data_IF_831972941342
#
_entry.id   IF_831972941342
#
_cell.length_a   1.000
_cell.length_b   1.000
_cell.length_c   1.000
_cell.angle_alpha   90.00
_cell.angle_beta   90.00
_cell.angle_gamma   90.00
#
_symmetry.space_group_name_H-M   'P 1'
#
loop_
_entity.id
_entity.type
_entity.pdbx_description
1 polymer ?
#
# COMPACT_ATOMS: atom_id res chain seq x y z
N UNK A 1 0.86 -0.48 8.49
CA UNK A 1 0.08 0.28 9.96
C UNK A 1 0.69 -0.50 11.27
N UNK A 2 1.84 -0.79 11.86
CA UNK A 2 2.13 -1.36 13.04
C UNK A 2 3.15 -1.17 14.07
N UNK A 3 3.11 0.42 13.74
CA UNK A 3 3.74 1.80 14.66
C UNK A 3 3.22 3.22 14.22
N UNK A 4 3.08 4.18 15.63
CA UNK A 4 3.13 5.55 15.12
C UNK A 4 4.10 5.87 13.72
N UNK A 5 3.70 6.69 13.05
CA UNK A 5 4.13 7.12 12.35
C UNK A 5 4.94 8.34 12.81
N UNK A 6 6.23 8.49 11.58
CA UNK A 6 7.21 9.56 12.39
C UNK A 6 7.61 10.39 11.12
N UNK A 7 7.91 11.68 11.29
CA UNK A 7 8.38 12.66 10.79
C UNK A 7 8.39 12.13 9.09
N UNK A 8 9.41 11.42 8.59
CA UNK A 8 10.05 11.22 7.50
C UNK A 8 8.66 10.38 6.70
N UNK A 9 7.53 9.91 7.28
CA UNK A 9 6.05 9.53 6.70
C UNK A 9 5.48 10.53 6.25
N UNK A 10 5.65 11.77 7.12
CA UNK A 10 4.65 12.91 7.32
C UNK A 10 4.93 13.93 6.20
N UNK A 11 5.96 13.51 6.03
CA UNK A 11 6.88 14.63 4.68
C UNK A 11 6.25 13.94 3.40
N UNK A 12 6.42 13.08 3.43
CA UNK A 12 5.56 12.09 2.16
C UNK A 12 4.06 12.56 1.75
N UNK A 13 3.23 12.64 2.98
CA UNK A 13 1.79 13.16 3.09
C UNK A 13 1.60 14.50 3.11
N UNK A 14 2.88 15.11 3.87
CA UNK A 14 2.70 17.06 3.36
C UNK A 14 2.77 17.14 2.02
N UNK A 15 3.77 16.29 1.27
CA UNK A 15 3.94 16.85 -0.13
C UNK A 15 2.94 16.34 -0.92
N UNK A 16 2.46 15.29 -0.54
CA UNK A 16 0.80 15.11 -1.69
C UNK A 16 -0.22 15.98 -1.46
N UNK A 17 -0.17 16.49 0.23
CA UNK A 17 -1.18 17.36 -0.02
C UNK A 17 -1.01 18.87 -0.28
N UNK A 18 0.31 19.31 -0.82
CA UNK A 18 0.37 20.22 -1.48
C UNK A 18 0.31 19.93 -2.54
N UNK A 19 0.69 19.12 -3.54
CA UNK A 19 0.34 18.73 -5.16
C UNK A 19 -1.34 18.49 -4.95
N UNK A 20 -2.03 18.14 -4.06
CA UNK A 20 -3.33 18.28 -4.46
C UNK A 20 -4.07 19.29 -4.10
N UNK A 21 -3.68 20.45 -3.52
CA UNK A 21 -3.81 21.84 -2.90
C UNK A 21 -3.34 22.30 -4.36
N UNK A 22 -2.47 22.43 -4.66
CA UNK A 22 -1.96 23.53 -5.90
C UNK A 22 -2.98 22.46 -7.01
N UNK A 23 -3.42 21.52 -7.62
CA UNK A 23 -4.27 21.00 -8.54
C UNK A 23 -5.53 21.59 -8.45
N UNK A 24 -5.93 21.97 -7.19
CA UNK A 24 -7.16 22.25 -7.08
C UNK A 24 -7.29 23.33 -7.18
N UNK A 25 -6.38 24.00 -6.60
CA UNK A 25 -6.02 25.75 -6.48
C UNK A 25 -5.94 26.35 -8.26
N UNK A 26 -5.61 24.88 -9.38
CA UNK A 26 -5.69 25.19 -10.44
C UNK A 26 -6.88 24.77 -11.13
N UNK A 27 -7.84 24.37 -10.57
CA UNK A 27 -9.37 24.38 -11.05
C UNK A 27 -9.64 22.79 -11.06
N UNK A 28 -8.68 22.14 -11.09
CA UNK A 28 -8.81 20.44 -11.17
C UNK A 28 -9.73 20.18 -9.62
N UNK A 29 -10.96 19.01 -10.58
CA UNK A 29 -10.66 17.92 -9.36
C UNK A 29 -10.24 16.66 -9.16
N UNK A 30 -9.40 16.63 -7.82
CA UNK A 30 -8.55 15.80 -7.37
C UNK A 30 -9.64 14.74 -6.71
N UNK A 31 -9.31 13.02 -6.90
CA UNK A 31 -10.19 12.28 -6.47
C UNK A 31 -8.73 11.22 -6.27
N UNK A 32 -8.10 11.63 -4.47
CA UNK A 32 -7.25 10.88 -4.04
C UNK A 32 -7.73 9.65 -3.59
N UNK A 33 -6.71 8.45 -3.53
CA UNK A 33 -6.87 7.04 -3.24
C UNK A 33 -5.75 6.90 -2.31
N UNK A 34 -5.87 6.65 -0.82
CA UNK A 34 -4.39 6.14 -0.07
C UNK A 34 -4.88 4.89 0.72
N UNK A 35 -4.04 3.64 0.34
CA UNK A 35 -4.51 2.39 0.81
C UNK A 35 -4.08 2.66 2.35
N UNK A 36 -4.41 1.51 2.78
CA UNK A 36 -3.98 0.95 4.22
C UNK A 36 -3.53 -0.22 4.48
N UNK A 37 -1.60 -0.64 4.40
CA UNK A 37 -1.58 -1.63 4.92
C UNK A 37 -1.76 -2.09 6.02
N UNK A 38 -2.75 -3.10 6.30
CA UNK A 38 -3.02 -3.61 7.71
C UNK A 38 -3.20 -4.98 7.72
N UNK A 39 -2.10 -5.74 6.80
CA UNK A 39 -1.37 -6.89 7.04
C UNK A 39 -0.04 -7.19 6.24
N UNK A 40 0.63 -7.05 6.80
CA UNK A 40 2.06 -7.17 6.64
C UNK A 40 3.09 -8.21 7.42
N UNK A 41 3.87 -8.70 7.19
CA UNK A 41 5.02 -9.46 8.24
C UNK A 41 5.40 -8.38 9.97
N UNK A 42 5.23 -7.24 9.81
CA UNK A 42 5.65 -6.62 11.00
C UNK A 42 4.59 -6.34 11.52
N UNK A 43 3.23 -5.99 11.08
CA UNK A 43 2.07 -6.43 11.79
C UNK A 43 1.74 -7.99 12.53
N UNK A 44 1.53 -9.10 11.36
CA UNK A 44 1.77 -9.97 12.08
C UNK A 44 2.60 -10.38 13.08
N UNK A 45 3.59 -9.90 13.23
CA UNK A 45 4.58 -10.20 14.49
C UNK A 45 4.48 -9.64 15.62
N UNK A 46 4.04 -7.90 15.42
CA UNK A 46 3.44 -6.91 16.71
C UNK A 46 2.04 -7.39 17.09
N UNK A 47 1.14 -8.00 16.28
CA UNK A 47 -0.11 -8.44 17.12
C UNK A 47 0.21 -9.98 17.45
N UNK A 48 0.95 -11.04 17.05
CA UNK A 48 1.82 -11.71 17.82
C UNK A 48 2.24 -12.02 19.31
N UNK A 49 3.11 -10.71 19.36
CA UNK A 49 4.03 -9.95 20.20
C UNK A 49 2.97 -9.64 21.55
N UNK A 50 2.16 -8.55 21.21
CA UNK A 50 0.75 -8.34 22.06
C UNK A 50 -0.07 -9.41 22.15
N UNK A 51 0.04 -10.44 21.64
CA UNK A 51 -1.31 -11.41 21.85
C UNK A 51 -2.91 -10.87 22.16
N UNK A 52 -2.70 -9.92 20.76
CA UNK A 52 -4.27 -9.54 20.01
C UNK A 52 -4.56 -9.62 19.02
N UNK A 53 -5.29 -9.68 18.35
CA UNK A 53 -5.67 -9.70 17.14
C UNK A 53 -5.63 -8.96 15.99
N UNK A 54 -5.05 -9.39 14.90
CA UNK A 54 -4.14 -8.52 13.98
C UNK A 54 -5.06 -7.52 14.00
N UNK A 55 -6.39 -7.10 13.33
CA UNK A 55 -6.83 -5.92 13.41
C UNK A 55 -7.30 -5.06 14.18
N UNK A 56 -7.46 -5.50 15.75
CA UNK A 56 -7.11 -4.66 17.05
C UNK A 56 -5.84 -3.94 16.97
N UNK A 57 -4.83 -4.95 16.77
CA UNK A 57 -3.20 -4.56 16.57
C UNK A 57 -3.24 -3.40 15.97
N UNK A 58 -3.54 -3.01 14.87
CA UNK A 58 -3.32 -2.28 13.76
C UNK A 58 -4.47 -1.21 14.08
N UNK A 59 -5.56 -1.26 14.08
CA UNK A 59 -6.52 -0.03 14.77
C UNK A 59 -6.05 1.02 15.11
N UNK A 60 -5.24 0.88 16.49
CA UNK A 60 -4.96 2.07 17.35
C UNK A 60 -3.75 2.67 16.08
N UNK A 61 -2.99 1.88 15.58
CA UNK A 61 -1.94 2.88 14.77
C UNK A 61 -2.85 3.80 13.37
N UNK A 62 -3.68 2.66 13.02
CA UNK A 62 -4.78 3.66 11.97
C UNK A 62 -5.42 5.00 12.65
N UNK A 63 -5.59 5.07 13.88
CA UNK A 63 -6.28 6.22 14.47
C UNK A 63 -5.35 7.24 14.92
N UNK A 64 -4.02 6.58 15.06
CA UNK A 64 -3.12 7.62 15.54
C UNK A 64 -2.62 8.24 14.31
N UNK A 65 -2.08 7.44 13.51
CA UNK A 65 -2.27 7.88 12.16
C UNK A 65 -2.94 9.23 11.45
N UNK A 66 -4.57 8.75 11.73
CA UNK A 66 -5.96 10.00 11.53
C UNK A 66 -5.29 11.04 11.76
N UNK A 67 -5.29 11.17 13.99
CA UNK A 67 -4.68 12.51 14.63
C UNK A 67 -4.15 12.90 14.18
N UNK A 68 -2.70 12.22 14.00
CA UNK A 68 -1.38 13.11 13.76
C UNK A 68 -1.49 13.76 12.30
N UNK A 69 -2.59 12.91 11.45
CA UNK A 69 -2.49 13.57 10.23
C UNK A 69 -3.47 14.69 9.99
N UNK A 70 -4.33 14.68 11.34
CA UNK A 70 -5.36 16.03 11.26
C UNK A 70 -5.22 17.07 11.94
N UNK A 71 -3.81 17.04 13.20
CA UNK A 71 -3.61 17.40 13.62
C UNK A 71 -2.38 18.62 12.29
N UNK A 72 -1.52 17.96 11.68
CA UNK A 72 -0.94 18.43 10.83
C UNK A 72 -1.78 19.42 9.44
N UNK A 73 -2.93 19.52 9.70
CA UNK A 73 -4.02 19.72 8.54
C UNK A 73 -4.00 19.19 6.90
N UNK A 74 -3.21 17.60 7.27
CA UNK A 74 -3.47 17.09 5.86
C UNK A 74 -4.67 16.95 5.48
N UNK A 75 -4.96 17.22 4.29
CA UNK A 75 -6.13 17.26 3.49
C UNK A 75 -7.08 15.43 3.24
N UNK A 76 -7.68 14.88 4.41
CA UNK A 76 -8.66 13.63 4.05
C UNK A 76 -8.29 13.13 2.45
N UNK A 77 -7.81 12.37 2.12
CA UNK A 77 -8.32 11.42 1.22
C UNK A 77 -9.61 11.15 0.89
N UNK A 78 -10.31 11.02 -0.21
CA UNK A 78 -11.59 10.10 -0.52
C UNK A 78 -11.30 8.83 -0.39
N UNK A 79 -10.28 7.95 -0.59
CA UNK A 79 -10.65 6.55 -0.05
C UNK A 79 -8.97 6.05 0.47
N UNK A 80 -9.59 5.26 1.01
CA UNK A 80 -8.96 4.46 2.51
C UNK A 80 -8.62 2.93 2.08
N UNK A 81 -8.71 2.49 1.26
CA UNK A 81 -8.57 1.10 0.63
C UNK A 81 -8.11 0.47 1.82
N UNK A 82 -8.53 -0.29 2.88
CA UNK A 82 -7.65 -1.48 3.38
C UNK A 82 -7.33 -2.88 2.62
N UNK A 83 -5.69 -3.13 3.36
CA UNK A 83 -5.92 -4.46 2.08
C UNK A 83 -6.23 -5.61 2.73
N UNK A 84 -6.78 -5.70 4.31
CA UNK A 84 -7.61 -6.75 4.74
C UNK A 84 -9.31 -6.71 4.34
N UNK A 85 -9.71 -5.73 3.20
CA UNK A 85 -11.17 -5.85 3.13
C UNK A 85 -11.08 -6.78 1.86
N UNK A 86 -12.05 -7.40 2.40
CA UNK A 86 -12.46 -8.71 1.64
C UNK A 86 -12.57 -8.60 -0.09
N UNK A 87 -13.32 -7.26 -0.54
CA UNK A 87 -13.35 -6.69 -1.61
C UNK A 87 -12.00 -6.50 -2.46
N UNK A 88 -10.73 -6.25 -1.56
CA UNK A 88 -9.70 -5.94 -2.37
C UNK A 88 -9.02 -7.43 -2.32
N UNK A 89 -9.19 -8.30 -1.09
CA UNK A 89 -8.91 -9.69 -1.80
C UNK A 89 -9.05 -10.40 -2.75
N UNK A 90 -10.20 -10.39 -3.44
CA UNK A 90 -11.21 -11.04 -4.28
C UNK A 90 -10.28 -10.58 -5.75
N UNK A 91 -10.28 -8.85 -5.44
CA UNK A 91 -9.54 -8.26 -6.73
C UNK A 91 -8.10 -8.50 -6.46
N UNK A 92 -7.87 -8.85 -5.80
CA UNK A 92 -6.33 -9.37 -5.78
C UNK A 92 -6.13 -10.98 -6.11
N UNK A 93 -6.94 -11.67 -6.04
CA UNK A 93 -7.17 -13.37 -6.45
C UNK A 93 -7.31 -13.09 -7.77
N UNK A 94 -8.47 -12.16 -8.26
CA UNK A 94 -8.59 -12.15 -10.02
C UNK A 94 -7.72 -11.58 -11.06
N UNK A 95 -6.71 -10.74 -9.92
CA UNK A 95 -5.89 -9.67 -10.57
C UNK A 95 -4.53 -10.95 -10.89
N UNK A 96 -4.54 -11.55 -9.95
CA UNK A 96 -3.29 -12.79 -9.86
C UNK A 96 -3.92 -14.30 -10.71
N UNK A 97 -4.94 -14.27 -10.93
CA UNK A 97 -5.70 -15.32 -11.69
C UNK A 97 -5.54 -14.80 -13.44
N UNK A 98 -5.27 -13.79 -13.19
CA UNK A 98 -5.12 -13.07 -14.93
C UNK A 98 -3.55 -13.02 -15.36
N UNK A 99 -2.74 -12.94 -14.02
CA UNK A 99 -1.66 -13.46 -14.46
C UNK A 99 -0.46 -14.57 -14.69
N UNK A 100 -1.20 -15.32 -14.05
CA UNK A 100 -1.43 -16.61 -14.36
C UNK A 100 -1.38 -17.18 -15.61
N UNK A 101 -2.89 -16.82 -16.09
CA UNK A 101 -3.53 -17.23 -17.92
C UNK A 101 -2.41 -16.38 -18.65
N UNK A 102 -2.24 -15.52 -18.40
CA UNK A 102 -0.66 -14.73 -19.38
C UNK A 102 0.30 -15.70 -19.41
N UNK A 103 0.70 -16.44 -18.30
CA UNK A 103 2.17 -16.34 -18.14
C UNK A 103 3.12 -15.84 -17.71
N UNK A 104 2.48 -14.60 -17.06
CA UNK A 104 3.74 -13.39 -16.24
C UNK A 104 3.69 -13.97 -14.76
N UNK A 105 2.57 -15.20 -14.32
CA UNK A 105 2.51 -15.29 -13.17
C UNK A 105 2.92 -16.84 -12.69
N UNK A 106 3.61 -17.31 -11.88
CA UNK A 106 3.64 -18.75 -11.34
C UNK A 106 3.71 -19.19 -10.50
N UNK A 107 2.94 -20.34 -9.49
CA UNK A 107 3.05 -20.99 -8.57
C UNK A 107 3.90 -21.54 -8.49
N UNK A 108 5.32 -21.66 -7.58
CA UNK A 108 6.10 -22.47 -7.02
C UNK A 108 5.70 -23.44 -6.28
N UNK A 109 6.82 -24.20 -5.87
CA UNK A 109 6.50 -26.11 -4.71
C UNK A 109 6.15 -25.39 -3.78
N UNK A 110 6.28 -24.10 -3.09
CA UNK A 110 6.09 -24.00 -1.89
C UNK A 110 4.51 -23.44 -1.90
N UNK A 111 3.96 -23.27 -2.71
CA UNK A 111 2.29 -22.65 -3.27
C UNK A 111 2.30 -21.66 -3.28
N UNK A 112 3.43 -20.81 -3.38
CA UNK A 112 3.35 -19.33 -3.35
C UNK A 112 3.37 -19.05 -4.70
N UNK A 113 2.68 -17.70 -5.17
CA UNK A 113 2.14 -17.45 -6.33
C UNK A 113 3.79 -15.86 -6.65
N UNK A 114 4.30 -16.12 -7.53
CA UNK A 114 5.24 -15.54 -8.00
C UNK A 114 5.25 -14.54 -9.48
N UNK A 115 5.87 -13.75 -9.52
CA UNK A 115 5.45 -12.82 -10.71
C UNK A 115 7.25 -12.96 -11.93
N UNK A 116 6.80 -13.19 -13.49
CA UNK A 116 7.64 -13.34 -14.39
C UNK A 116 8.48 -12.43 -14.48
N UNK A 117 9.40 -11.47 -14.22
CA UNK A 117 10.20 -10.05 -13.88
C UNK A 117 10.55 -10.25 -15.71
N UNK A 118 11.13 -10.88 -15.99
CA UNK A 118 11.91 -11.01 -17.35
C UNK A 118 10.81 -11.52 -18.78
N UNK A 119 9.51 -11.88 -17.92
CA UNK A 119 8.35 -11.96 -19.32
C UNK A 119 7.55 -10.64 -19.15
N UNK A 120 7.95 -9.14 -18.61
CA UNK A 120 7.81 -8.10 -18.95
C UNK A 120 8.81 -7.06 -19.41
N UNK A 121 8.51 -6.64 -20.32
CA UNK A 121 10.11 -6.24 -21.08
C UNK A 121 10.23 -4.81 -20.30
N UNK A 122 9.69 -4.37 -19.96
CA UNK A 122 9.82 -3.30 -19.53
C UNK A 122 9.89 -2.96 -17.84
N UNK A 123 10.61 -4.22 -17.37
CA UNK A 123 10.74 -4.37 -15.90
C UNK A 123 12.01 -3.36 -15.66
N UNK A 124 12.05 -2.79 -14.32
CA UNK A 124 13.21 -2.29 -14.40
C UNK A 124 13.02 -1.05 -14.71
N UNK A 125 12.07 -0.05 -15.60
CA UNK A 125 12.29 0.91 -16.44
C UNK A 125 11.80 2.36 -15.23
N UNK A 126 10.93 1.75 -14.32
CA UNK A 126 10.92 3.44 -13.20
C UNK A 126 12.08 3.80 -12.61
N UNK A 127 12.91 2.26 -12.46
CA UNK A 127 14.00 2.65 -11.21
C UNK A 127 15.38 2.85 -12.20
N UNK A 128 15.49 2.62 -13.56
CA UNK A 128 16.27 2.37 -14.07
C UNK A 128 17.19 1.78 -13.38
N UNK A 129 16.77 0.59 -13.33
CA UNK A 129 17.42 -0.35 -13.04
C UNK A 129 17.99 -1.73 -14.14
N UNK A 130 19.60 -1.68 -14.09
CA UNK A 130 19.85 -2.76 -15.10
C UNK A 130 19.53 -4.66 -14.97
N UNK A 131 18.80 -4.51 -15.61
CA UNK A 131 18.70 -6.36 -15.21
C UNK A 131 19.33 -7.51 -15.49
N UNK A 132 20.58 -6.50 -15.83
CA UNK A 132 22.07 -7.99 -15.78
C UNK A 132 22.49 -7.94 -14.75
N UNK A 133 21.98 -7.38 -13.53
CA UNK A 133 22.55 -7.78 -12.37
C UNK A 133 21.90 -8.38 -11.49
N UNK A 134 20.68 -8.82 -11.87
CA UNK A 134 19.70 -10.11 -11.09
C UNK A 134 20.22 -11.37 -11.56
#
# INVERSE_FOLDING_TARGET
VYSRAHIGNFRAYIFEDLLQRHLELRGYKVHRVMNITDVDDKTIRGAGQAGTPLRKFTEQFKQAFSEDADTLRIKRANEYPAATDQRYIDRMIDMIGTLISKGLAYQAEDKSVYYRINKFPNYGKLAHFDLSQL
#
